data_IF_630632039652
#
_entry.id   IF_630632039652
#
_cell.length_a   1.000
_cell.length_b   1.000
_cell.length_c   1.000
_cell.angle_alpha   90.00
_cell.angle_beta   90.00
_cell.angle_gamma   90.00
#
_symmetry.space_group_name_H-M   'P 1'
#
loop_
_entity.id
_entity.type
_entity.pdbx_description
1 polymer ?
#
# COMPACT_ATOMS: atom_id res chain seq x y z
N UNK A 1 3.02 2.80 14.08
CA UNK A 1 3.42 1.98 13.07
C UNK A 1 4.15 3.41 12.58
N UNK A 2 4.96 3.49 11.58
CA UNK A 2 5.49 4.84 10.54
C UNK A 2 4.55 4.60 9.37
N UNK A 3 3.05 4.96 9.85
CA UNK A 3 1.81 4.64 8.39
C UNK A 3 2.73 5.94 7.25
N UNK A 4 2.95 5.35 5.83
CA UNK A 4 2.68 6.55 4.59
C UNK A 4 1.78 7.62 5.50
N UNK A 5 1.76 8.20 6.21
CA UNK A 5 1.02 9.60 6.15
C UNK A 5 0.92 10.72 5.13
N UNK A 6 1.92 10.53 4.30
CA UNK A 6 2.32 10.79 2.63
C UNK A 6 1.37 10.07 1.50
N UNK A 7 0.65 9.18 2.13
CA UNK A 7 -0.40 8.60 0.85
C UNK A 7 -1.83 8.77 1.16
N UNK A 8 -1.99 9.43 2.35
CA UNK A 8 -3.02 10.15 3.09
C UNK A 8 -3.39 11.15 1.96
N UNK A 9 -2.41 12.09 1.40
CA UNK A 9 -2.62 12.96 0.76
C UNK A 9 -2.73 13.01 -0.68
N UNK A 10 -2.93 11.41 -1.32
CA UNK A 10 -3.47 11.20 -2.74
C UNK A 10 -4.89 10.31 -2.75
N UNK A 11 -5.21 10.53 -1.47
CA UNK A 11 -6.83 10.03 -1.55
C UNK A 11 -7.89 10.57 -2.09
N UNK A 12 -8.69 9.88 -2.93
CA UNK A 12 -9.60 10.49 -4.33
C UNK A 12 -9.26 11.34 -5.01
N UNK A 13 -7.44 11.38 -5.42
CA UNK A 13 -7.02 11.56 -6.94
C UNK A 13 -7.01 10.27 -7.66
N UNK A 14 -6.87 10.25 -9.20
CA UNK A 14 -6.54 9.95 -9.96
C UNK A 14 -5.38 8.76 -9.99
N UNK A 15 -4.36 9.33 -9.03
CA UNK A 15 -3.21 8.33 -8.88
C UNK A 15 -3.38 7.33 -7.49
N UNK A 16 -4.41 7.31 -6.90
CA UNK A 16 -4.61 6.74 -5.34
C UNK A 16 -4.86 5.37 -5.69
N UNK A 17 -4.30 3.91 -6.22
CA UNK A 17 -4.64 3.02 -6.78
C UNK A 17 -4.40 1.76 -6.27
N UNK A 18 -5.06 0.55 -6.46
CA UNK A 18 -4.89 -0.61 -6.19
C UNK A 18 -4.36 -1.65 -7.51
N UNK A 19 -3.75 -2.63 -7.02
CA UNK A 19 -3.24 -3.78 -8.21
C UNK A 19 -3.70 -5.04 -6.41
N UNK A 20 -4.58 -5.92 -6.64
CA UNK A 20 -4.53 -7.02 -6.70
C UNK A 20 -3.26 -8.17 -7.20
N UNK A 21 -2.84 -9.12 -6.03
CA UNK A 21 -1.71 -10.08 -6.31
C UNK A 21 -1.92 -10.62 -7.47
N UNK A 22 -2.03 -11.17 -8.36
CA UNK A 22 -2.99 -11.75 -9.77
C UNK A 22 -2.80 -10.74 -10.52
N UNK A 23 -2.59 -9.25 -10.72
CA UNK A 23 -2.57 -8.51 -11.18
C UNK A 23 -1.50 -7.43 -11.03
N UNK A 24 -0.34 -7.84 -9.71
CA UNK A 24 0.91 -6.83 -9.79
C UNK A 24 1.76 -7.65 -10.81
N UNK A 25 2.25 -6.46 -11.90
CA UNK A 25 3.59 -6.95 -12.71
C UNK A 25 4.84 -7.18 -11.78
N UNK A 26 4.84 -6.92 -10.77
CA UNK A 26 5.92 -6.87 -10.04
C UNK A 26 7.15 -8.04 -9.91
N UNK A 27 8.26 -7.56 -9.83
CA UNK A 27 9.98 -8.53 -9.43
C UNK A 27 9.56 -9.44 -8.90
N UNK A 28 10.23 -10.19 -8.59
CA UNK A 28 10.40 -11.86 -8.07
C UNK A 28 10.52 -11.36 -6.20
N UNK A 29 10.65 -10.81 -6.08
CA UNK A 29 10.70 -9.62 -4.39
C UNK A 29 9.23 -9.23 -4.22
N UNK A 30 8.15 -8.91 -5.20
CA UNK A 30 6.80 -8.75 -4.61
C UNK A 30 5.91 -9.67 -5.25
N UNK A 31 6.65 -10.62 -5.88
CA UNK A 31 5.19 -11.62 -6.45
C UNK A 31 4.32 -12.06 -5.38
N UNK A 32 2.94 -11.74 -6.32
CA UNK A 32 2.33 -12.80 -5.18
C UNK A 32 1.54 -11.41 -4.12
N UNK A 33 2.16 -10.24 -3.96
CA UNK A 33 1.55 -9.12 -3.61
C UNK A 33 0.48 -8.27 -3.95
N UNK A 34 -0.47 -8.29 -3.62
CA UNK A 34 -1.07 -6.79 -3.66
C UNK A 34 -0.45 -5.75 -3.54
N UNK A 35 -0.89 -4.69 -3.86
CA UNK A 35 0.19 -3.18 -3.75
C UNK A 35 -1.28 -2.16 -3.64
N UNK A 36 -0.94 -1.12 -2.82
CA UNK A 36 -1.25 0.47 -3.04
C UNK A 36 -0.78 1.20 -3.20
N UNK A 37 -0.62 2.20 -4.16
CA UNK A 37 0.34 3.15 -4.51
C UNK A 37 -0.45 4.54 -4.52
N UNK A 38 0.30 5.72 -4.83
CA UNK A 38 -0.20 6.79 -5.50
C UNK A 38 0.68 6.95 -6.42
N UNK A 39 1.27 6.13 -7.30
CA UNK A 39 2.03 6.91 -8.78
C UNK A 39 3.10 7.48 -8.56
N UNK A 40 3.65 6.64 -8.78
CA UNK A 40 5.53 7.75 -9.20
C UNK A 40 6.89 6.36 -8.94
N UNK A 41 7.84 6.87 -8.56
CA UNK A 41 8.89 6.07 -8.11
C UNK A 41 8.70 4.54 -7.03
N UNK A 42 9.52 3.46 -6.78
CA UNK A 42 9.44 2.85 -5.81
C UNK A 42 9.21 2.85 -4.79
N UNK A 43 9.15 4.02 -3.85
CA UNK A 43 8.88 3.93 -2.54
C UNK A 43 7.16 4.66 -2.85
N UNK A 44 6.30 4.51 -4.05
CA UNK A 44 5.22 5.26 -4.03
C UNK A 44 4.04 4.40 -3.42
N UNK A 45 5.01 2.61 -3.57
CA UNK A 45 3.89 1.13 -3.76
C UNK A 45 4.20 1.21 -2.11
N UNK A 46 2.90 0.49 -1.51
CA UNK A 46 3.10 -0.36 -0.04
C UNK A 46 2.44 -1.63 -1.08
N UNK A 47 3.09 -2.81 -0.74
CA UNK A 47 3.26 -4.08 -1.14
C UNK A 47 2.67 -4.52 0.18
N UNK A 48 1.31 -5.75 0.19
CA UNK A 48 1.24 -5.81 0.80
C UNK A 48 0.58 -8.02 0.56
N UNK A 49 0.80 -8.78 1.49
CA UNK A 49 0.32 -10.01 1.29
C UNK A 49 -0.51 -10.56 2.72
N UNK A 50 -1.69 -11.42 3.16
CA UNK A 50 -2.40 -11.66 3.90
C UNK A 50 -2.19 -12.87 4.00
N UNK A 51 -1.37 -13.80 4.64
CA UNK A 51 -1.42 -15.42 4.86
C UNK A 51 -2.22 -15.29 6.30
N UNK A 52 -3.45 -16.12 6.49
CA UNK A 52 -4.21 -15.78 7.44
C UNK A 52 -4.79 -14.76 8.51
N UNK A 53 -3.76 -14.92 9.91
CA UNK A 53 -4.06 -13.91 10.32
C UNK A 53 -2.75 -12.82 10.47
N UNK A 54 -1.95 -13.06 9.37
CA UNK A 54 -0.92 -12.56 9.54
C UNK A 54 -0.92 -11.49 8.02
N UNK A 55 -0.54 -10.04 8.14
CA UNK A 55 -0.04 -9.25 6.98
C UNK A 55 0.78 -8.80 7.24
N UNK A 56 1.45 -9.40 5.78
CA UNK A 56 2.77 -8.84 5.69
C UNK A 56 3.21 -7.79 4.24
N UNK A 57 4.05 -6.66 4.87
CA UNK A 57 4.14 -5.75 4.21
C UNK A 57 5.17 -5.38 3.76
N UNK A 58 5.47 -4.77 2.25
CA UNK A 58 6.75 -4.30 1.95
C UNK A 58 6.88 -2.98 1.83
N UNK A 59 7.90 -2.43 1.50
CA UNK A 59 7.97 -0.74 1.53
C UNK A 59 9.47 -0.33 0.79
N UNK A 60 9.35 0.37 -0.43
CA UNK A 60 10.54 0.43 -0.95
C UNK A 60 11.63 2.06 -0.19
N UNK A 61 12.20 1.88 0.57
CA UNK A 61 13.38 2.61 1.33
C UNK A 61 14.49 3.16 0.42
N UNK A 62 14.38 4.31 0.23
CA UNK A 62 15.68 5.01 -0.27
C UNK A 62 17.11 4.69 0.27
N UNK A 63 18.14 5.00 -0.44
CA UNK A 63 19.01 4.84 0.52
C UNK A 63 19.41 6.02 1.34
N UNK A 64 20.55 5.94 2.25
CA UNK A 64 20.84 7.26 3.04
C UNK A 64 21.08 8.26 2.28
N UNK A 65 21.32 8.45 1.03
CA UNK A 65 21.17 9.62 0.66
C UNK A 65 20.34 10.37 -0.08
N UNK A 66 19.41 9.30 -0.56
CA UNK A 66 17.72 9.93 -0.38
C UNK A 66 17.55 9.10 -1.75
N UNK A 67 18.36 8.91 -2.65
CA UNK A 67 18.82 7.86 -4.27
C UNK A 67 17.69 6.86 -4.02
N UNK A 68 16.61 6.66 -4.77
CA UNK A 68 15.63 5.91 -4.99
C UNK A 68 16.23 4.36 -5.87
N UNK A 69 17.52 4.68 -6.13
CA UNK A 69 17.98 3.60 -7.50
C UNK A 69 18.94 2.66 -6.45
N UNK A 70 19.45 3.48 -5.31
CA UNK A 70 20.23 2.74 -4.23
C UNK A 70 19.57 2.27 -3.33
N UNK A 71 18.10 2.27 -3.20
CA UNK A 71 17.37 1.58 -1.87
C UNK A 71 16.81 0.40 -1.73
N UNK A 72 16.00 0.02 -1.16
CA UNK A 72 15.74 -1.53 -0.94
C UNK A 72 14.46 -1.55 -0.10
N UNK A 73 13.90 -2.94 -0.06
CA UNK A 73 12.83 -3.24 0.67
C UNK A 73 13.29 -3.33 2.01
N UNK A 74 12.22 -2.76 2.89
CA UNK A 74 11.98 -3.17 4.35
C UNK A 74 10.78 -3.45 4.36
N UNK A 75 10.48 -4.82 5.10
CA UNK A 75 9.63 -5.89 4.83
C UNK A 75 8.91 -5.91 6.50
N UNK A 76 7.60 -5.55 6.69
CA UNK A 76 7.29 -6.29 8.38
C UNK A 76 5.97 -7.28 8.07
N UNK A 77 5.46 -7.53 9.39
CA UNK A 77 4.52 -8.48 9.54
C UNK A 77 3.98 -7.96 10.62
N UNK A 78 2.51 -7.93 10.37
CA UNK A 78 1.45 -7.81 11.62
C UNK A 78 0.84 -8.44 11.75
N UNK A 79 -0.15 -8.68 12.88
CA UNK A 79 -0.99 -9.56 12.81
C UNK A 79 -2.82 -8.48 12.30
N UNK A 80 -3.49 -9.28 11.72
CA UNK A 80 -4.76 -8.03 11.69
C UNK A 80 -4.90 -7.94 12.56
N UNK A 81 -5.36 -8.59 13.76
CA UNK A 81 -6.29 -8.51 14.91
C UNK A 81 -4.93 -7.25 16.01
N UNK A 82 -4.06 -7.00 15.11
CA UNK A 82 -2.79 -5.61 15.85
C UNK A 82 -3.45 -4.39 14.89
N UNK A 83 -3.75 -4.86 13.66
CA UNK A 83 -4.43 -3.63 12.87
C UNK A 83 -5.64 -2.84 12.64
N UNK A 84 -6.42 -4.00 13.51
CA UNK A 84 -7.49 -4.14 14.07
C UNK A 84 -8.11 -3.27 15.46
N UNK A 85 -6.99 -3.54 15.95
CA UNK A 85 -7.18 -2.69 17.12
C UNK A 85 -6.69 -1.56 17.23
N UNK A 86 -5.59 -0.81 16.11
CA UNK A 86 -5.00 0.30 16.14
C UNK A 86 -5.82 1.16 15.05
N UNK A 87 -6.51 0.42 14.71
CA UNK A 87 -6.84 1.30 13.28
C UNK A 87 -8.41 0.97 12.83
N UNK A 88 -9.27 0.12 13.28
CA UNK A 88 -10.35 -0.11 12.80
C UNK A 88 -11.52 -0.31 14.41
N UNK A 89 -11.30 0.02 15.86
CA UNK A 89 -11.88 0.09 16.50
C UNK A 89 -13.27 0.64 16.42
N UNK A 90 -13.14 2.09 16.65
CA UNK A 90 -14.62 3.01 16.81
C UNK A 90 -15.14 3.09 15.45
N UNK A 91 -16.21 3.53 15.61
CA UNK A 91 -17.43 3.85 14.44
C UNK A 91 -16.32 5.05 13.33
N UNK A 92 -15.77 5.97 14.16
CA UNK A 92 -15.17 6.90 13.38
C UNK A 92 -14.10 6.65 12.84
N UNK A 93 -13.08 5.55 13.17
CA UNK A 93 -12.18 5.21 12.15
C UNK A 93 -12.93 4.14 11.23
N UNK A 94 -13.30 3.51 11.47
CA UNK A 94 -14.43 2.83 10.70
C UNK A 94 -14.77 3.29 9.02
N UNK A 95 -15.39 4.60 9.79
CA UNK A 95 -16.10 5.43 8.95
C UNK A 95 -14.67 6.18 7.60
N UNK A 96 -13.73 6.35 8.58
CA UNK A 96 -12.49 7.05 8.12
C UNK A 96 -11.90 5.70 7.12
N UNK A 97 -11.85 4.66 7.31
CA UNK A 97 -11.10 3.54 6.69
C UNK A 97 -12.62 3.51 5.21
N UNK A 98 -13.20 3.29 5.40
CA UNK A 98 -14.10 2.91 4.12
C UNK A 98 -14.46 4.03 3.39
N UNK A 99 -14.15 5.22 3.97
CA UNK A 99 -14.30 6.57 3.29
C UNK A 99 -13.01 6.29 2.14
N UNK A 100 -12.21 5.78 2.66
CA UNK A 100 -10.60 5.36 1.85
C UNK A 100 -11.04 4.68 0.96
N UNK A 101 -11.41 3.45 1.27
CA UNK A 101 -11.81 1.77 0.38
C UNK A 101 -12.65 2.81 -0.76
N UNK A 102 -13.53 3.20 -0.66
CA UNK A 102 -14.69 4.41 -1.62
C UNK A 102 -13.64 4.66 -2.47
N UNK A 103 -12.72 5.41 -2.48
CA UNK A 103 -11.49 6.78 -3.22
C UNK A 103 -10.49 5.50 -3.68
N UNK A 104 -10.22 4.55 -4.02
CA UNK A 104 -9.40 3.53 -4.02
C UNK A 104 -9.77 3.22 -5.41
N UNK A 105 -8.84 3.61 -6.49
CA UNK A 105 -9.47 2.70 -7.72
C UNK A 105 -8.88 2.02 -8.26
N UNK A 106 -9.13 0.64 -9.15
CA UNK A 106 -7.93 0.00 -9.54
C UNK A 106 -7.36 0.67 -10.17
N UNK A 107 -5.51 0.09 -10.15
CA UNK A 107 -4.74 0.12 -11.53
C UNK A 107 -4.69 0.63 -12.86
N UNK A 108 -5.38 -1.10 -13.10
CA UNK A 108 -6.25 -1.45 -14.20
C UNK A 108 -6.87 -0.20 -15.40
N UNK A 109 -7.61 0.38 -14.09
CA UNK A 109 -8.48 1.14 -15.05
C UNK A 109 -7.96 2.76 -14.83
N UNK A 110 -7.12 2.95 -14.29
CA UNK A 110 -6.07 3.93 -14.27
C UNK A 110 -4.89 4.04 -15.78
N UNK A 111 -4.97 3.00 -15.69
CA UNK A 111 -3.64 2.64 -17.13
C UNK A 111 -4.62 2.55 -18.14
N UNK A 112 -5.71 1.79 -17.92
CA UNK A 112 -6.23 1.75 -19.59
C UNK A 112 -7.28 3.67 -19.75
N UNK A 113 -6.95 4.45 -19.19
CA UNK A 113 -7.51 5.56 -19.23
C UNK A 113 -6.52 6.75 -19.79
N UNK A 114 -5.16 6.42 -19.08
CA UNK A 114 -3.78 7.65 -19.98
C UNK A 114 -2.62 6.75 -20.54
#
# INVERSE_FOLDING_TARGET
>A
MVEPNWMKQYIGSDFFCYSPAGENPGGSDTAGYSYITANGDPSSFVYYKVDGENVTYKMWVPSASGDVAGGHFETKTVSLTTLENDYYVTQSQKNEVDGYVHQLNRESDYLANH
#
